data_IF_179205133129
#
_entry.id   IF_179205133129
#
_cell.length_a   1.000
_cell.length_b   1.000
_cell.length_c   1.000
_cell.angle_alpha   90.00
_cell.angle_beta   90.00
_cell.angle_gamma   90.00
#
_symmetry.space_group_name_H-M   'P 1'
#
loop_
_entity.id
_entity.type
_entity.pdbx_description
1 polymer ?
#
# COMPACT_ATOMS: atom_id res chain seq x y z
N UNK A 1 17.46 10.02 -6.21
CA UNK A 1 16.39 10.49 -5.37
C UNK A 1 15.37 11.40 -6.83
N UNK A 2 14.28 11.28 -6.21
CA UNK A 2 13.02 12.06 -6.64
C UNK A 2 12.07 12.51 -6.05
N UNK A 3 12.56 14.18 -6.15
CA UNK A 3 11.83 15.21 -5.66
C UNK A 3 10.48 15.74 -6.24
N UNK A 4 9.97 15.75 -5.89
CA UNK A 4 7.96 16.05 -6.42
C UNK A 4 7.94 17.52 -5.34
N UNK A 5 7.85 18.83 -6.32
CA UNK A 5 7.63 19.84 -5.52
C UNK A 5 6.08 20.59 -6.38
N UNK A 6 5.56 19.41 -6.67
CA UNK A 6 3.71 20.20 -7.35
C UNK A 6 3.08 18.93 -7.51
N UNK A 7 1.58 18.72 -8.00
CA UNK A 7 0.53 17.97 -7.73
C UNK A 7 1.37 16.71 -8.99
N UNK A 8 2.44 16.34 -8.92
CA UNK A 8 2.42 15.02 -10.19
C UNK A 8 2.56 13.51 -9.22
N UNK A 9 2.21 12.92 -9.54
CA UNK A 9 3.00 11.53 -9.39
C UNK A 9 4.33 11.22 -9.62
N UNK A 10 4.97 10.58 -7.90
CA UNK A 10 6.19 10.66 -8.30
C UNK A 10 6.76 9.54 -9.40
N UNK A 11 6.53 8.93 -9.80
CA UNK A 11 6.58 7.56 -10.32
C UNK A 11 5.19 6.93 -11.21
N UNK A 12 4.74 7.53 -12.46
CA UNK A 12 3.70 6.76 -12.99
C UNK A 12 4.47 5.85 -14.45
N UNK A 13 3.56 4.47 -14.68
CA UNK A 13 3.69 3.50 -15.19
C UNK A 13 2.23 3.80 -15.94
N UNK A 14 1.91 3.03 -17.01
CA UNK A 14 1.27 2.76 -17.71
C UNK A 14 1.47 1.41 -18.96
N UNK A 15 1.20 0.71 -18.92
CA UNK A 15 1.02 -0.42 -20.06
C UNK A 15 2.28 -1.14 -19.91
N UNK A 16 3.02 -1.04 -19.10
CA UNK A 16 4.41 -1.52 -19.58
C UNK A 16 3.83 -3.37 -18.94
N UNK A 17 5.42 -3.88 -19.00
CA UNK A 17 5.49 -5.40 -18.90
C UNK A 17 6.78 -5.79 -18.57
N UNK A 18 7.00 -6.68 -17.83
CA UNK A 18 8.07 -7.11 -17.11
C UNK A 18 9.50 -6.09 -16.89
N UNK A 19 8.92 -4.64 -16.48
CA UNK A 19 9.94 -3.70 -15.91
C UNK A 19 10.36 -3.81 -14.56
N UNK A 20 11.32 -3.30 -14.51
CA UNK A 20 12.03 -2.67 -12.99
C UNK A 20 12.24 -1.47 -12.48
N UNK A 21 11.44 -1.25 -11.21
CA UNK A 21 11.71 0.04 -10.33
C UNK A 21 12.18 -0.49 -8.98
N UNK A 22 13.71 -0.21 -8.89
CA UNK A 22 14.34 -0.78 -7.82
C UNK A 22 15.09 0.85 -7.02
N UNK A 23 15.50 1.17 -6.17
CA UNK A 23 16.23 1.77 -5.09
C UNK A 23 15.52 3.49 -5.30
N UNK A 24 14.51 3.71 -5.52
CA UNK A 24 14.22 5.03 -6.09
C UNK A 24 13.35 5.53 -4.11
N UNK A 25 14.15 6.77 -4.06
CA UNK A 25 14.02 7.30 -2.96
C UNK A 25 12.88 9.01 -3.16
N UNK A 26 11.29 8.58 -2.81
CA UNK A 26 10.62 9.92 -3.69
C UNK A 26 9.83 10.92 -2.53
N UNK A 27 10.14 11.73 -2.63
CA UNK A 27 9.70 12.55 -1.77
C UNK A 27 8.40 14.15 -2.13
N UNK A 28 7.98 14.66 -1.24
CA UNK A 28 7.19 15.31 -1.87
C UNK A 28 7.82 16.65 -0.86
N UNK A 29 7.97 17.87 -1.40
CA UNK A 29 8.63 18.91 -1.28
C UNK A 29 7.74 19.75 -0.51
N UNK A 30 6.87 20.53 -1.35
CA UNK A 30 5.73 21.48 -0.91
C UNK A 30 4.55 20.63 0.31
N UNK A 31 4.64 20.95 1.43
CA UNK A 31 3.84 20.85 2.31
C UNK A 31 2.96 21.83 2.48
N UNK A 32 2.30 22.47 1.85
CA UNK A 32 1.37 23.64 1.39
C UNK A 32 0.44 23.76 0.67
N UNK A 33 1.04 22.83 -0.40
CA UNK A 33 -0.12 22.50 -1.86
C UNK A 33 -0.81 22.25 -1.56
N UNK A 34 -2.00 22.80 -2.49
CA UNK A 34 -3.28 21.66 -2.65
C UNK A 34 -3.94 21.74 -3.59
N UNK A 35 -4.39 20.55 -4.12
CA UNK A 35 -5.36 19.85 -5.29
C UNK A 35 -6.20 19.25 -5.46
N UNK A 36 -7.08 19.15 -5.95
CA UNK A 36 -8.21 18.35 -6.42
C UNK A 36 -7.90 17.04 -7.02
N UNK A 37 -6.68 17.13 -7.50
CA UNK A 37 -6.30 15.81 -8.53
C UNK A 37 -5.64 14.54 -7.39
N UNK A 38 -5.65 13.44 -7.97
CA UNK A 38 -5.36 12.43 -7.24
C UNK A 38 -3.85 12.09 -6.90
N UNK A 39 -2.75 12.36 -6.58
CA UNK A 39 -1.74 12.46 -6.31
C UNK A 39 -1.12 11.06 -5.56
N UNK A 40 -0.17 10.64 -6.21
CA UNK A 40 0.66 9.29 -5.89
C UNK A 40 1.72 8.93 -5.83
N UNK A 41 2.44 8.29 -4.93
CA UNK A 41 3.95 8.14 -4.66
C UNK A 41 4.36 8.00 -6.28
N UNK A 42 3.90 6.31 -6.18
CA UNK A 42 4.05 5.44 -7.19
C UNK A 42 2.91 4.81 -7.61
N UNK A 43 2.22 5.21 -8.93
CA UNK A 43 1.00 4.54 -9.48
C UNK A 43 1.47 2.99 -10.86
N UNK A 44 0.81 2.38 -10.81
CA UNK A 44 1.33 1.40 -11.81
C UNK A 44 -0.69 0.86 -12.49
N UNK A 45 -0.43 1.60 -13.91
CA UNK A 45 -2.07 1.36 -14.49
C UNK A 45 -1.85 0.60 -15.81
N UNK A 46 -2.90 -0.75 -16.02
CA UNK A 46 -2.63 -1.74 -16.95
C UNK A 46 -1.38 -2.48 -17.45
N UNK A 47 -0.59 -2.40 -15.71
CA UNK A 47 1.42 -3.07 -16.07
C UNK A 47 0.76 -4.32 -15.57
N UNK A 48 1.67 -5.25 -15.67
CA UNK A 48 2.01 -6.61 -15.28
C UNK A 48 3.60 -7.08 -15.52
N UNK A 49 3.39 -7.68 -14.35
CA UNK A 49 5.06 -7.97 -13.99
C UNK A 49 6.34 -7.08 -13.65
N UNK A 50 5.85 -5.65 -13.33
CA UNK A 50 6.32 -4.30 -12.95
C UNK A 50 7.28 -5.05 -11.96
N UNK A 51 8.65 -5.33 -11.54
CA UNK A 51 8.67 -5.02 -10.08
C UNK A 51 9.66 -4.14 -9.12
N UNK A 52 8.20 -3.44 -8.01
CA UNK A 52 9.02 -2.75 -7.15
C UNK A 52 9.57 -3.29 -6.43
N UNK A 53 10.82 -2.54 -6.08
CA UNK A 53 11.97 -3.62 -5.03
C UNK A 53 12.49 -2.37 -4.23
N UNK A 54 12.77 -2.30 -3.00
CA UNK A 54 13.31 -1.46 -2.14
C UNK A 54 13.05 0.03 -2.31
N UNK A 55 12.10 0.57 -2.71
CA UNK A 55 11.64 2.14 -2.95
C UNK A 55 10.80 2.41 -1.71
N UNK A 56 11.55 3.74 -1.44
CA UNK A 56 10.63 4.42 -0.34
C UNK A 56 10.17 5.64 -1.08
N UNK A 57 8.99 5.92 -0.78
CA UNK A 57 8.06 6.48 -0.61
C UNK A 57 7.96 7.30 0.86
N UNK A 58 8.33 8.49 1.02
CA UNK A 58 7.90 9.22 1.95
C UNK A 58 7.67 10.41 1.79
N UNK A 59 6.18 11.03 2.73
CA UNK A 59 5.48 11.19 2.01
C UNK A 59 4.53 11.89 3.13
N UNK A 60 5.19 12.25 4.45
CA UNK A 60 4.65 12.35 5.70
C UNK A 60 4.94 14.04 5.91
N UNK A 61 3.93 14.68 6.49
CA UNK A 61 3.41 15.73 6.24
C UNK A 61 3.04 16.40 4.83
N UNK A 62 3.06 15.87 4.09
CA UNK A 62 2.36 16.21 2.45
C UNK A 62 0.64 15.95 2.92
N UNK A 63 -0.07 16.89 2.45
CA UNK A 63 -1.71 16.49 2.32
C UNK A 63 -2.36 16.09 1.40
N UNK A 64 -1.84 16.33 0.46
CA UNK A 64 -2.08 15.69 -0.86
C UNK A 64 -1.87 14.69 -1.90
N UNK A 65 -0.87 14.04 -1.35
CA UNK A 65 -0.21 12.71 -1.97
C UNK A 65 -1.49 11.56 -0.87
N UNK A 66 -2.61 10.94 -1.92
CA UNK A 66 -3.48 10.02 -1.76
C UNK A 66 -2.72 8.57 -1.27
N UNK A 67 -1.92 8.14 -1.88
CA UNK A 67 -1.72 6.72 -1.88
C UNK A 67 0.03 6.52 -2.42
N UNK A 68 0.44 5.88 -1.21
CA UNK A 68 2.23 6.11 -1.60
C UNK A 68 2.66 4.99 -2.58
N UNK A 69 1.93 3.78 -2.83
CA UNK A 69 1.91 3.00 -3.97
C UNK A 69 0.58 2.58 -4.30
N UNK A 70 -0.08 3.01 -5.76
CA UNK A 70 -0.94 2.20 -6.41
C UNK A 70 -1.07 1.56 -7.45
N UNK A 71 -1.51 0.75 -7.41
CA UNK A 71 -2.23 -0.58 -8.69
C UNK A 71 -3.32 -0.52 -9.47
N UNK A 72 -3.56 0.30 -10.20
CA UNK A 72 -4.69 0.02 -10.95
C UNK A 72 -5.03 -1.02 -12.45
N UNK A 73 -6.03 -1.73 -12.50
CA UNK A 73 -5.68 -2.98 -13.81
C UNK A 73 -4.36 -3.80 -14.06
N UNK A 74 -3.28 -3.51 -12.80
CA UNK A 74 -2.29 -4.28 -12.66
C UNK A 74 -1.81 -5.42 -12.13
N UNK A 75 -1.12 -6.93 -12.73
CA UNK A 75 -1.35 -7.86 -12.52
C UNK A 75 0.24 -8.50 -12.59
N UNK A 76 0.53 -9.19 -11.43
CA UNK A 76 1.27 -9.92 -10.87
C UNK A 76 2.52 -9.37 -11.10
N UNK A 77 2.27 -8.30 -10.32
CA UNK A 77 3.63 -7.38 -9.58
C UNK A 77 4.39 -7.85 -8.07
N UNK A 78 5.38 -7.98 -8.18
CA UNK A 78 6.18 -8.33 -7.23
C UNK A 78 6.33 -6.62 -6.66
N UNK A 79 6.32 -6.76 -5.19
CA UNK A 79 6.24 -5.86 -4.28
C UNK A 79 7.14 -5.61 -2.97
N UNK A 80 8.68 -5.77 -3.31
CA UNK A 80 9.57 -6.12 -2.26
C UNK A 80 10.34 -5.28 -2.04
N UNK A 81 10.59 -4.86 -0.56
CA UNK A 81 11.01 -4.69 0.40
C UNK A 81 10.94 -2.66 0.29
N UNK A 82 9.76 -2.73 -0.01
CA UNK A 82 9.23 -0.89 -0.56
C UNK A 82 8.65 -0.38 1.05
N UNK A 83 9.29 0.91 1.36
CA UNK A 83 8.99 1.33 2.44
C UNK A 83 8.24 2.80 2.11
N UNK A 84 6.80 2.56 2.63
CA UNK A 84 5.45 3.71 2.34
C UNK A 84 5.46 4.74 4.01
N UNK A 85 5.12 5.68 3.99
CA UNK A 85 5.11 6.27 4.73
C UNK A 85 4.49 7.96 4.73
N UNK A 86 3.25 8.17 5.14
CA UNK A 86 2.42 9.53 5.48
C UNK A 86 1.47 9.67 4.70
N UNK A 87 1.05 8.60 3.66
CA UNK A 87 -0.19 8.94 2.85
C UNK A 87 -1.20 9.61 3.46
N UNK A 88 -1.81 10.49 2.92
CA UNK A 88 -3.30 10.78 3.13
C UNK A 88 -4.23 9.57 3.09
N UNK A 89 -3.97 8.80 2.29
CA UNK A 89 -5.38 7.62 2.38
C UNK A 89 -4.38 6.49 3.01
N UNK A 90 -3.87 5.98 1.36
CA UNK A 90 -3.68 4.31 2.38
C UNK A 90 -1.81 4.39 1.96
N UNK A 91 -0.93 3.36 2.55
CA UNK A 91 0.22 2.91 1.87
C UNK A 91 0.18 2.27 0.85
N UNK A 92 -0.03 1.31 0.47
CA UNK A 92 -0.73 0.22 -0.59
C UNK A 92 -1.96 0.13 -1.40
N UNK A 93 -2.25 0.55 -2.40
CA UNK A 93 -3.70 0.47 -2.82
C UNK A 93 -3.61 -0.60 -3.83
N UNK A 94 -4.67 -1.39 -3.73
CA UNK A 94 -4.79 -2.25 -4.70
C UNK A 94 -6.30 -2.40 -5.18
N UNK A 95 -6.39 -2.09 -6.81
CA UNK A 95 -8.01 -1.68 -7.36
C UNK A 95 -7.65 -2.59 -8.46
N UNK A 96 -9.32 -2.33 -9.02
CA UNK A 96 -9.77 -3.02 -10.04
C UNK A 96 -9.13 -4.08 -10.93
N UNK A 97 -9.10 -5.27 -10.38
CA UNK A 97 -8.35 -6.47 -10.63
C UNK A 97 -6.83 -6.81 -11.04
N UNK A 98 -6.24 -5.84 -9.86
CA UNK A 98 -4.87 -5.60 -9.72
C UNK A 98 -4.67 -6.64 -9.06
N UNK A 99 -3.09 -7.67 -8.71
CA UNK A 99 -2.85 -8.53 -8.13
C UNK A 99 -1.35 -7.85 -7.71
N UNK A 100 -0.73 -8.36 -6.78
CA UNK A 100 0.75 -8.07 -5.96
C UNK A 100 0.98 -9.55 -5.06
N UNK A 101 2.08 -9.51 -5.06
CA UNK A 101 2.70 -10.23 -4.12
C UNK A 101 3.85 -8.99 -3.48
N UNK A 102 3.39 -8.37 -2.23
CA UNK A 102 3.66 -7.46 -1.30
C UNK A 102 4.67 -8.83 -0.12
N UNK A 103 5.98 -8.43 -0.09
CA UNK A 103 7.29 -8.95 0.66
C UNK A 103 7.91 -8.26 0.99
N UNK A 104 8.44 -8.62 2.55
CA UNK A 104 9.56 -7.74 3.22
C UNK A 104 9.38 -5.90 3.16
N UNK A 105 8.08 -5.99 3.23
CA UNK A 105 8.16 -4.02 2.44
C UNK A 105 7.41 -3.82 4.41
N UNK A 106 8.06 -2.45 4.59
CA UNK A 106 7.26 -1.87 5.81
C UNK A 106 6.16 -0.23 5.12
N UNK A 107 5.28 -0.48 5.91
CA UNK A 107 3.82 0.38 5.62
C UNK A 107 3.37 1.02 6.67
N UNK A 108 3.35 2.27 7.00
CA UNK A 108 3.46 2.87 8.60
C UNK A 108 3.09 4.57 8.37
N UNK A 109 2.25 4.53 8.91
CA UNK A 109 2.20 6.17 9.41
C UNK A 109 1.26 7.24 8.38
N UNK A 110 0.47 6.14 7.87
CA UNK A 110 -0.49 6.56 6.79
C UNK A 110 -1.70 7.34 7.34
N UNK A 111 -2.81 8.07 6.84
CA UNK A 111 -3.49 8.59 7.33
C UNK A 111 -5.35 7.71 7.35
N UNK A 112 -5.08 6.54 6.28
CA UNK A 112 -6.09 5.63 6.29
C UNK A 112 -5.81 4.49 6.81
N UNK A 113 -5.63 3.53 6.18
CA UNK A 113 -5.06 1.64 5.93
C UNK A 113 -4.14 1.69 5.79
N UNK A 114 -3.21 0.72 6.24
CA UNK A 114 -1.67 0.59 5.75
C UNK A 114 -2.11 0.16 4.46
N UNK A 115 -2.28 -1.13 4.36
CA UNK A 115 -2.41 -1.54 2.98
C UNK A 115 -4.20 -1.72 2.78
N UNK A 116 -4.71 -1.16 1.33
CA UNK A 116 -6.14 -1.54 1.55
C UNK A 116 -6.22 -2.11 -0.33
N UNK A 117 -7.17 -3.31 -0.27
CA UNK A 117 -6.87 -4.43 -1.09
C UNK A 117 -8.66 -4.13 -2.02
N UNK A 118 -9.18 -3.83 -3.02
CA UNK A 118 -10.97 -4.12 -3.01
C UNK A 118 -10.73 -4.50 -4.86
N UNK A 119 -11.57 -5.54 -5.08
CA UNK A 119 -11.20 -6.25 -6.23
C UNK A 119 -10.46 -6.59 -6.79
N UNK A 120 -9.78 -6.84 -5.81
CA UNK A 120 -8.08 -7.42 -6.29
C UNK A 120 -7.63 -8.50 -5.27
N UNK A 121 -6.19 -8.72 -5.77
CA UNK A 121 -5.15 -10.23 -5.03
C UNK A 121 -4.58 -9.88 -4.44
N UNK A 122 -4.05 -9.89 -3.47
CA UNK A 122 -2.65 -9.88 -2.72
C UNK A 122 -2.22 -10.91 -1.87
N UNK A 123 -0.95 -11.13 -1.80
CA UNK A 123 -0.24 -11.94 -1.14
C UNK A 123 1.15 -11.27 -0.75
N UNK A 124 0.53 -11.02 0.89
CA UNK A 124 1.03 -10.29 2.00
C UNK A 124 2.41 -11.22 3.01
N UNK A 125 3.54 -10.81 2.40
CA UNK A 125 4.33 -12.01 3.66
C UNK A 125 5.65 -11.27 4.26
N UNK A 126 5.95 -11.87 5.29
CA UNK A 126 7.29 -10.81 6.21
C UNK A 126 6.98 -9.30 6.15
N UNK A 127 5.87 -8.56 5.95
CA UNK A 127 5.79 -7.42 5.74
C UNK A 127 5.48 -6.52 7.45
N UNK A 128 6.10 -5.42 7.64
CA UNK A 128 5.44 -4.98 8.79
C UNK A 128 4.82 -3.78 8.36
N UNK A 129 3.56 -3.76 9.49
CA UNK A 129 2.08 -3.03 9.24
C UNK A 129 1.60 -1.92 10.34
N UNK A 130 2.30 -0.74 10.27
CA UNK A 130 2.56 -0.10 11.62
C UNK A 130 1.76 1.36 11.94
N UNK A 131 1.25 1.90 13.02
CA UNK A 131 1.08 3.04 13.09
C UNK A 131 -0.30 4.29 12.02
N UNK A 132 -0.89 3.25 10.93
CA UNK A 132 -1.56 3.75 10.46
C UNK A 132 -2.47 4.13 11.27
N UNK A 133 -3.49 5.38 10.77
CA UNK A 133 -5.03 5.47 11.63
C UNK A 133 -5.96 4.74 10.70
N UNK A 134 -6.39 4.11 9.88
CA UNK A 134 -6.83 2.87 9.76
C UNK A 134 -6.80 1.43 10.27
N UNK A 135 -6.68 0.79 9.36
CA UNK A 135 -7.07 -0.47 9.75
C UNK A 135 -4.99 -1.18 9.40
N UNK A 136 -4.51 -1.85 9.93
CA UNK A 136 -3.56 -2.87 9.35
C UNK A 136 -3.63 -2.89 7.93
N UNK A 137 -4.27 -3.85 7.56
CA UNK A 137 -4.43 -4.69 6.32
C UNK A 137 -5.87 -4.88 5.99
N UNK A 138 -6.37 -4.25 5.02
CA UNK A 138 -7.62 -4.21 4.83
C UNK A 138 -8.44 -4.46 3.32
N UNK A 139 -9.21 -5.80 3.65
CA UNK A 139 -9.88 -6.49 2.38
C UNK A 139 -10.91 -6.25 2.56
N UNK A 140 -11.71 -5.73 1.39
CA UNK A 140 -13.26 -5.76 0.82
C UNK A 140 -13.38 -5.56 -0.84
N UNK A 141 -15.00 -5.69 -1.10
CA UNK A 141 -15.07 -6.20 -2.10
C UNK A 141 -14.35 -6.90 -2.96
N UNK A 142 -14.87 -7.94 -2.86
CA UNK A 142 -14.66 -9.22 -4.19
C UNK A 142 -12.77 -9.46 -4.08
N UNK A 143 -12.27 -9.12 -2.94
CA UNK A 143 -10.62 -9.21 -3.05
C UNK A 143 -10.36 -10.35 -2.07
N UNK A 144 -9.14 -10.93 -2.49
CA UNK A 144 -8.60 -12.23 -2.04
C UNK A 144 -7.10 -12.43 -1.85
N UNK A 145 -6.65 -13.79 -1.67
CA UNK A 145 -5.54 -13.11 -1.08
C UNK A 145 -4.67 -14.51 0.60
N UNK A 146 -3.83 -14.20 0.47
CA UNK A 146 -3.17 -14.67 1.81
C UNK A 146 -2.20 -13.62 2.96
N UNK A 147 -2.23 -13.56 4.00
CA UNK A 147 -1.50 -12.65 4.55
C UNK A 147 -0.59 -13.89 5.69
N UNK A 148 0.85 -13.87 5.70
CA UNK A 148 1.29 -14.57 6.41
C UNK A 148 2.75 -14.00 6.83
N UNK A 149 2.79 -14.72 8.31
CA UNK A 149 4.34 -13.92 8.74
C UNK A 149 4.56 -12.81 9.12
N UNK A 150 3.50 -11.60 8.99
CA UNK A 150 4.07 -10.21 9.40
C UNK A 150 3.92 -9.98 10.56
N UNK A 151 4.32 -8.83 10.50
CA UNK A 151 3.88 -7.84 12.51
C UNK A 151 2.85 -6.92 11.94
N UNK A 152 1.98 -6.71 12.65
CA UNK A 152 1.13 -5.84 12.52
C UNK A 152 0.64 -4.74 13.85
N UNK A 153 0.92 -3.28 14.35
CA UNK A 153 0.97 -3.19 15.12
C UNK A 153 0.65 -1.96 15.15
N UNK A 154 0.28 -1.74 16.08
CA UNK A 154 0.00 0.25 16.68
C UNK A 154 -1.01 0.93 15.70
N UNK A 155 -1.80 -0.04 14.37
CA UNK A 155 -2.68 0.71 13.65
C UNK A 155 -4.15 1.56 14.72
N UNK A 156 -4.75 2.38 14.30
CA UNK A 156 -5.66 3.23 15.49
C UNK A 156 -7.02 2.26 15.21
N UNK A 157 -7.23 1.56 13.80
CA UNK A 157 -8.45 -0.01 14.10
C UNK A 157 -7.86 -1.22 14.18
N UNK A 158 -8.54 -2.10 13.30
CA UNK A 158 -8.31 -3.61 13.58
C UNK A 158 -6.85 -3.47 12.97
N UNK A 159 -5.87 -4.60 13.35
CA UNK A 159 -4.72 -4.94 13.19
C UNK A 159 -5.19 -5.90 11.59
N UNK A 160 -5.82 -6.26 10.88
CA UNK A 160 -6.32 -7.09 9.79
C UNK A 160 -8.02 -7.18 9.64
N UNK A 161 -8.50 -6.36 8.92
CA UNK A 161 -9.84 -6.04 8.44
C UNK A 161 -10.63 -6.61 7.31
N UNK A 162 -11.00 -8.37 6.97
CA UNK A 162 -11.64 -8.98 5.92
C UNK A 162 -13.26 -8.44 5.68
N UNK A 163 -13.74 -8.24 5.00
CA UNK A 163 -15.14 -7.55 5.05
C UNK A 163 -15.54 -8.63 4.41
N UNK A 164 -16.91 -9.21 4.71
CA UNK A 164 -18.05 -10.01 4.37
C UNK A 164 -17.92 -10.16 2.84
N UNK A 165 -18.08 -9.12 2.45
CA UNK A 165 -18.03 -8.80 0.98
C UNK A 165 -16.35 -9.05 0.47
N UNK A 166 -15.54 -9.64 1.17
CA UNK A 166 -14.41 -10.07 0.50
C UNK A 166 -14.56 -11.57 0.44
N UNK A 167 -13.91 -11.89 -0.75
CA UNK A 167 -13.52 -13.22 -1.13
C UNK A 167 -12.56 -14.31 0.10
N UNK A 168 -11.81 -15.28 -0.27
CA UNK A 168 -11.17 -15.96 0.59
C UNK A 168 -10.04 -15.02 0.68
N UNK A 169 -10.13 -15.04 1.93
CA UNK A 169 -8.41 -14.49 2.57
C UNK A 169 -7.92 -15.59 4.05
N UNK A 170 -6.84 -15.91 3.43
CA UNK A 170 -6.28 -16.96 4.44
C UNK A 170 -5.16 -16.29 5.29
N UNK A 171 -5.26 -16.29 6.73
CA UNK A 171 -4.17 -15.55 7.56
C UNK A 171 -3.77 -16.70 8.81
N UNK A 172 -2.36 -16.36 8.89
CA UNK A 172 -1.14 -16.96 9.11
C UNK A 172 -0.23 -16.50 9.92
N UNK A 173 -0.05 -16.97 11.30
CA UNK A 173 1.64 -16.36 11.80
C UNK A 173 1.88 -15.22 11.90
N UNK A 174 0.76 -14.77 12.36
CA UNK A 174 0.72 -13.11 12.55
C UNK A 174 1.25 -12.31 13.59
N UNK A 175 2.27 -11.50 13.94
CA UNK A 175 2.48 -11.09 15.18
C UNK A 175 1.63 -9.73 15.39
N UNK A 176 0.81 -9.49 16.22
CA UNK A 176 0.05 -8.42 16.74
C UNK A 176 0.47 -7.71 17.95
N UNK A 177 0.79 -6.23 17.79
CA UNK A 177 0.84 -5.51 19.05
C UNK A 177 -0.01 -4.50 19.30
N UNK A 178 -0.68 -3.79 20.05
CA UNK A 178 -1.33 -2.33 20.26
C UNK A 178 -2.02 -2.15 19.25
N UNK A 179 -2.41 -2.92 17.90
CA UNK A 179 -3.97 -2.43 17.81
C UNK A 179 -5.03 -1.88 17.92
N UNK A 180 -5.69 -0.53 18.60
CA UNK A 180 -6.88 -0.16 19.03
C UNK A 180 -8.24 -0.93 19.01
N UNK A 181 -8.68 -1.32 17.64
CA UNK A 181 -9.55 -1.81 17.36
C UNK A 181 -9.65 -3.34 17.75
N UNK A 182 -8.40 -4.21 18.21
CA UNK A 182 -8.06 -5.64 18.27
C UNK A 182 -7.30 -5.83 17.36
N UNK A 183 -7.25 -7.11 17.12
CA UNK A 183 -6.11 -8.13 16.32
C UNK A 183 -6.63 -8.35 14.64
N UNK A 184 -7.90 -9.08 14.57
CA UNK A 184 -8.91 -9.08 13.22
C UNK A 184 -9.87 -9.30 13.17
N UNK A 185 -10.87 -8.88 12.25
CA UNK A 185 -12.11 -9.14 12.40
C UNK A 185 -12.00 -9.74 10.60
N UNK A 186 -13.17 -10.65 10.75
CA UNK A 186 -13.56 -11.31 9.23
C UNK A 186 -15.06 -11.39 9.42
#
# INVERSE_FOLDING_TARGET
TISVARSATGIWIDGAKKSNIKNNKITFTNKKYKTKQKVFGIRLANSSKVNLNKNTVNVKGVPYVDNAIFLIKSKSNPLTGNKTTGAKLHGIYLTQGSSATINKSTVSSNKSDGIYITKSTANIKICTVSSNKGNGIYFVSKSKGSIKNCKIKKNKKKGIYISSAAGKVSVSKIKYSGNKGGKIKK
#
